data_IF_820100988009
#
_entry.id   IF_820100988009
#
_cell.length_a   1.000
_cell.length_b   1.000
_cell.length_c   1.000
_cell.angle_alpha   90.00
_cell.angle_beta   90.00
_cell.angle_gamma   90.00
#
_symmetry.space_group_name_H-M   'P 1'
#
loop_
_entity.id
_entity.type
_entity.pdbx_description
1 polymer ?
#
# COMPACT_ATOMS: atom_id res chain seq x y z
N UNK A 1 -24.41 20.09 -14.69
CA UNK A 1 -23.50 20.53 -15.34
C UNK A 1 -23.07 21.39 -13.72
N UNK A 2 -22.06 20.70 -12.94
CA UNK A 2 -21.73 21.47 -11.57
C UNK A 2 -21.26 20.05 -10.56
N UNK A 3 -20.14 19.04 -10.51
CA UNK A 3 -19.79 17.88 -10.22
C UNK A 3 -18.21 17.99 -10.14
N UNK A 4 -17.71 19.82 -9.47
CA UNK A 4 -16.21 19.50 -9.25
C UNK A 4 -16.57 20.14 -7.98
N UNK A 5 -16.89 18.95 -6.98
CA UNK A 5 -16.38 19.26 -5.40
C UNK A 5 -15.01 19.29 -5.27
N UNK A 6 -14.29 20.18 -5.12
CA UNK A 6 -13.01 21.11 -4.46
C UNK A 6 -12.55 19.71 -3.33
N UNK A 7 -11.99 18.66 -3.80
CA UNK A 7 -11.73 17.31 -2.68
C UNK A 7 -10.19 18.61 -2.37
N UNK A 8 -10.08 18.93 -0.78
CA UNK A 8 -8.74 19.47 -0.56
C UNK A 8 -7.90 18.25 -0.70
N UNK A 9 -7.13 18.99 -1.43
CA UNK A 9 -5.71 18.09 -1.08
C UNK A 9 -5.69 17.88 0.48
N UNK A 10 -5.44 16.73 0.88
CA UNK A 10 -5.43 15.88 2.41
C UNK A 10 -3.72 16.35 3.20
N UNK A 11 -3.36 16.68 2.33
CA UNK A 11 -1.95 17.54 2.57
C UNK A 11 -1.83 19.14 3.04
N UNK A 12 -3.49 19.76 2.85
CA UNK A 12 -3.79 21.23 3.74
C UNK A 12 -4.20 21.00 5.02
N UNK A 13 -5.12 20.05 5.36
CA UNK A 13 -5.84 19.92 6.27
C UNK A 13 -4.53 19.86 7.62
N UNK A 14 -3.69 18.95 7.31
CA UNK A 14 -2.59 18.35 8.36
C UNK A 14 -1.63 20.10 8.95
N UNK A 15 -1.35 20.60 8.27
CA UNK A 15 -0.47 21.59 8.33
C UNK A 15 -0.95 22.61 9.28
N UNK A 16 -2.53 22.96 9.83
CA UNK A 16 -3.69 23.51 10.44
C UNK A 16 -2.95 22.99 11.99
N UNK A 17 -2.45 21.27 11.93
CA UNK A 17 -3.21 20.56 13.68
C UNK A 17 -1.92 20.89 14.60
N UNK A 18 -0.77 20.89 14.35
CA UNK A 18 0.38 20.94 15.51
C UNK A 18 1.62 21.72 15.12
N UNK A 19 1.75 22.87 15.51
CA UNK A 19 3.11 23.59 15.85
C UNK A 19 3.36 23.46 16.79
N UNK A 20 3.27 22.62 18.41
CA UNK A 20 3.78 22.65 19.43
C UNK A 20 4.91 22.58 19.06
N UNK A 21 5.83 23.94 20.16
CA UNK A 21 7.16 23.63 20.48
C UNK A 21 7.97 22.55 21.14
N UNK A 22 7.67 21.18 21.06
CA UNK A 22 8.43 20.26 21.76
C UNK A 22 9.80 20.66 21.99
N UNK A 23 10.91 20.56 23.15
CA UNK A 23 12.07 20.49 23.69
C UNK A 23 12.46 19.40 23.25
N UNK A 24 13.83 19.23 22.97
CA UNK A 24 14.53 17.86 22.71
C UNK A 24 15.59 18.06 23.16
N UNK A 25 16.06 16.78 24.27
CA UNK A 25 17.31 16.77 24.61
C UNK A 25 18.52 15.86 24.07
N UNK A 26 17.89 15.56 22.90
CA UNK A 26 18.83 15.06 21.54
C UNK A 26 20.68 15.33 21.75
N UNK A 27 21.22 14.70 21.99
CA UNK A 27 22.89 14.67 21.97
C UNK A 27 23.37 14.71 20.67
N UNK A 28 22.62 13.94 19.84
CA UNK A 28 23.36 13.63 18.48
C UNK A 28 22.32 14.13 17.73
N UNK A 29 22.40 14.16 16.17
CA UNK A 29 21.81 14.34 15.15
C UNK A 29 21.39 13.06 14.83
N UNK A 30 20.10 12.92 14.07
CA UNK A 30 19.33 11.87 13.70
C UNK A 30 20.34 12.06 12.09
N UNK A 31 20.91 11.25 11.93
CA UNK A 31 21.96 11.08 10.41
C UNK A 31 20.47 10.84 9.42
N UNK A 32 19.97 9.93 10.07
CA UNK A 32 18.67 9.28 8.70
C UNK A 32 17.30 9.78 9.37
N UNK A 33 16.40 10.24 8.50
CA UNK A 33 14.93 10.39 8.62
C UNK A 33 14.53 8.99 8.96
N UNK A 34 13.01 9.59 9.60
CA UNK A 34 12.21 8.27 9.95
C UNK A 34 11.36 7.64 8.38
N UNK A 35 11.72 6.54 8.47
CA UNK A 35 11.45 6.23 7.21
C UNK A 35 9.22 5.98 7.09
N UNK A 36 8.76 6.07 5.42
CA UNK A 36 7.18 5.94 5.91
C UNK A 36 7.43 4.45 6.74
N UNK A 37 6.54 4.81 7.56
CA UNK A 37 6.16 3.52 8.68
C UNK A 37 5.08 2.37 7.70
N UNK A 38 4.17 2.93 6.58
CA UNK A 38 3.68 1.72 6.03
C UNK A 38 4.20 1.25 4.98
N UNK A 39 5.32 1.72 4.27
CA UNK A 39 6.13 1.46 3.21
C UNK A 39 5.84 -0.55 3.12
N UNK A 40 6.63 -1.00 3.63
CA UNK A 40 6.63 -2.21 3.86
C UNK A 40 4.92 -2.90 3.54
N UNK A 41 3.89 -2.45 3.82
CA UNK A 41 2.61 -3.05 3.35
C UNK A 41 2.29 -2.63 2.04
N UNK A 42 2.64 -1.44 1.50
CA UNK A 42 2.52 -0.83 0.05
C UNK A 42 3.08 -1.52 -0.97
N UNK A 43 4.29 -1.74 -0.38
CA UNK A 43 5.39 -2.67 -0.99
C UNK A 43 4.89 -4.80 -1.09
N UNK A 44 4.69 -4.75 0.03
CA UNK A 44 3.90 -6.13 -0.11
C UNK A 44 2.61 -6.48 -1.00
N UNK A 45 1.89 -5.35 -1.00
CA UNK A 45 0.67 -5.60 -1.65
C UNK A 45 0.65 -5.25 -2.89
N UNK A 46 1.91 -4.52 -3.36
CA UNK A 46 2.26 -4.31 -5.06
C UNK A 46 2.91 -5.14 -5.79
N UNK A 47 3.90 -6.33 -4.71
CA UNK A 47 4.44 -7.17 -5.10
C UNK A 47 3.40 -8.64 -5.37
N UNK A 48 2.67 -8.63 -4.34
CA UNK A 48 1.23 -9.81 -4.58
C UNK A 48 0.74 -9.19 -5.79
N UNK A 49 0.16 -8.30 -6.28
CA UNK A 49 -0.66 -8.04 -7.49
C UNK A 49 0.45 -8.20 -8.77
N UNK A 50 1.42 -8.23 -8.34
CA UNK A 50 2.62 -8.21 -9.97
C UNK A 50 2.99 -9.30 -10.13
N UNK A 51 2.89 -10.33 -9.07
CA UNK A 51 3.35 -11.67 -8.84
C UNK A 51 2.92 -12.89 -8.33
N UNK A 52 2.73 -12.06 -6.95
CA UNK A 52 1.92 -13.22 -6.30
C UNK A 52 0.35 -13.67 -7.18
N UNK A 53 -0.31 -13.07 -7.56
CA UNK A 53 -1.65 -13.50 -8.29
C UNK A 53 -1.41 -14.27 -9.35
N UNK A 54 -0.08 -14.21 -9.92
CA UNK A 54 -0.13 -15.11 -11.41
C UNK A 54 0.22 -16.40 -10.87
N UNK A 55 1.51 -16.36 -9.78
CA UNK A 55 2.06 -17.76 -9.26
C UNK A 55 1.04 -18.78 -8.43
N UNK A 56 -0.03 -18.12 -7.84
CA UNK A 56 -1.53 -18.44 -7.36
C UNK A 56 -1.83 -18.95 -8.10
N UNK A 57 -2.08 -18.69 -9.26
CA UNK A 57 -3.07 -19.13 -10.62
C UNK A 57 -2.27 -20.28 -11.34
N UNK A 58 -1.10 -19.87 -11.53
CA UNK A 58 -0.13 -21.39 -12.28
C UNK A 58 -0.17 -22.41 -11.64
N UNK A 59 0.03 -22.49 -10.04
CA UNK A 59 -0.19 -22.99 -9.24
C UNK A 59 -1.16 -24.35 -9.54
N UNK A 60 -2.36 -23.43 -8.81
CA UNK A 60 -3.85 -24.06 -9.02
C UNK A 60 -4.58 -24.64 -9.96
N UNK A 61 -3.65 -24.58 -11.58
CA UNK A 61 -4.03 -24.54 -12.73
C UNK A 61 -2.98 -26.12 -12.76
N UNK A 62 -3.66 -26.96 -13.92
CA UNK A 62 -5.07 -26.99 -14.02
C UNK A 62 -5.98 -27.71 -13.40
N UNK A 63 -7.17 -26.78 -12.98
CA UNK A 63 -8.47 -27.40 -12.17
C UNK A 63 -8.87 -28.82 -12.91
N UNK A 64 -9.07 -29.75 -12.72
CA UNK A 64 -8.96 -31.06 -13.20
C UNK A 64 -10.72 -31.40 -12.40
N UNK A 65 -11.88 -31.66 -13.24
CA UNK A 65 -12.91 -32.30 -13.00
C UNK A 65 -12.88 -33.33 -13.23
N UNK A 66 -13.67 -34.33 -11.81
CA UNK A 66 -13.27 -35.84 -11.83
C UNK A 66 -14.19 -36.92 -12.51
N UNK A 67 -15.32 -35.74 -13.22
CA UNK A 67 -15.72 -36.49 -14.25
C UNK A 67 -15.53 -36.55 -15.67
N UNK A 68 -13.95 -36.24 -15.68
CA UNK A 68 -12.91 -35.99 -16.89
C UNK A 68 -13.81 -35.11 -18.39
N UNK A 69 -14.69 -34.48 -17.89
CA UNK A 69 -15.63 -33.52 -19.27
C UNK A 69 -15.35 -32.38 -19.15
N UNK A 70 -14.22 -31.38 -17.99
CA UNK A 70 -14.05 -29.96 -18.00
C UNK A 70 -12.90 -30.13 -17.43
N UNK A 71 -11.77 -29.14 -18.02
CA UNK A 71 -10.32 -28.18 -17.89
C UNK A 71 -11.04 -27.04 -17.79
N UNK A 72 -10.80 -26.19 -16.88
CA UNK A 72 -10.41 -24.64 -17.35
C UNK A 72 -8.78 -24.27 -17.25
N UNK A 73 -8.81 -23.37 -18.64
CA UNK A 73 -6.97 -23.56 -18.54
C UNK A 73 -6.65 -22.28 -17.93
#
# INVERSE_FOLDING_TARGET
MAVTSVVPSVTYVWSQLNHQRRKSYARFHSVHPIPDLIQVQIDSFQWFLKEGLRELFHEISPISSFNGNLELP
#
